data_IF_753986024661
#
_entry.id   IF_753986024661
#
_cell.length_a   1.000
_cell.length_b   1.000
_cell.length_c   1.000
_cell.angle_alpha   90.00
_cell.angle_beta   90.00
_cell.angle_gamma   90.00
#
_symmetry.space_group_name_H-M   'P 1'
#
loop_
_entity.id
_entity.type
_entity.pdbx_description
1 polymer ?
#
# COMPACT_ATOMS: atom_id res chain seq x y z
N UNK A 1 3.37 16.61 -14.31
CA UNK A 1 3.17 16.43 -13.61
C UNK A 1 3.11 15.13 -13.66
N UNK A 2 2.89 14.57 -14.95
CA UNK A 2 2.95 12.89 -15.14
C UNK A 2 4.31 12.30 -15.18
N UNK A 3 5.44 13.09 -15.05
CA UNK A 3 6.79 12.87 -14.69
C UNK A 3 6.94 12.37 -13.34
N UNK A 4 6.12 13.15 -12.48
CA UNK A 4 6.17 13.00 -11.04
C UNK A 4 5.68 11.77 -10.42
N UNK A 5 4.21 10.95 -11.03
CA UNK A 5 3.57 10.15 -11.09
C UNK A 5 4.40 8.66 -11.91
N UNK A 6 4.94 9.29 -12.68
CA UNK A 6 5.74 8.12 -13.17
C UNK A 6 7.03 7.69 -12.31
N UNK A 7 7.59 8.39 -11.66
CA UNK A 7 9.12 8.39 -11.11
C UNK A 7 8.49 7.69 -9.78
N UNK A 8 7.17 8.35 -8.91
CA UNK A 8 6.56 7.72 -8.19
C UNK A 8 5.56 6.13 -8.38
N UNK A 9 5.61 6.19 -9.21
CA UNK A 9 5.02 4.04 -9.69
C UNK A 9 6.47 3.40 -10.02
N UNK A 10 7.43 3.82 -10.31
CA UNK A 10 8.77 3.59 -10.62
C UNK A 10 9.22 3.15 -8.96
N UNK A 11 8.86 3.84 -8.12
CA UNK A 11 9.36 4.19 -7.08
C UNK A 11 8.64 2.87 -6.42
N UNK A 12 7.45 3.14 -5.96
CA UNK A 12 6.66 2.14 -5.76
C UNK A 12 7.14 0.97 -6.27
N UNK A 13 7.27 -0.07 -7.39
CA UNK A 13 7.48 -1.12 -7.86
C UNK A 13 8.67 -1.57 -7.48
N UNK A 14 9.75 -0.72 -6.82
CA UNK A 14 10.80 -0.83 -6.40
C UNK A 14 11.20 -0.93 -4.64
N UNK A 15 10.04 -0.37 -4.04
CA UNK A 15 10.09 -0.34 -2.80
C UNK A 15 9.35 -1.74 -2.11
N UNK A 16 10.63 -2.03 -1.13
CA UNK A 16 10.23 -3.56 -0.13
C UNK A 16 9.75 -2.48 1.42
N UNK A 17 9.06 -1.44 1.59
CA UNK A 17 9.17 -0.72 2.87
C UNK A 17 7.72 -0.84 3.46
N UNK A 18 7.12 -0.45 4.57
CA UNK A 18 6.15 -0.67 5.58
C UNK A 18 5.02 -0.46 5.24
N UNK A 19 4.04 -1.30 4.98
CA UNK A 19 2.68 -1.74 4.46
C UNK A 19 2.25 -0.57 5.16
N UNK A 20 2.06 0.24 5.56
CA UNK A 20 1.25 1.90 5.61
C UNK A 20 1.34 2.68 4.70
N UNK A 21 3.26 2.84 4.42
CA UNK A 21 3.50 3.90 3.44
C UNK A 21 2.98 3.16 1.88
N UNK A 22 3.25 1.99 1.84
CA UNK A 22 2.91 1.65 0.73
C UNK A 22 1.52 1.14 0.27
N UNK A 23 0.24 1.57 1.34
CA UNK A 23 -1.00 2.31 1.27
C UNK A 23 -1.17 3.19 0.74
N UNK A 24 -0.56 4.21 1.57
CA UNK A 24 -1.16 5.74 1.34
C UNK A 24 -0.76 5.75 -0.31
N UNK A 25 0.36 5.37 -0.77
CA UNK A 25 0.71 5.66 -2.11
C UNK A 25 0.27 4.87 -2.65
N UNK A 26 -0.49 3.87 -2.67
CA UNK A 26 -1.62 3.26 -3.61
C UNK A 26 -2.69 4.11 -3.57
N UNK A 27 -3.33 4.97 -2.23
CA UNK A 27 -4.45 5.19 -2.36
C UNK A 27 -4.57 6.69 -3.16
N UNK A 28 -3.42 7.36 -3.03
CA UNK A 28 -2.63 8.71 -3.95
C UNK A 28 -2.90 8.56 -5.18
N UNK A 29 -2.23 7.85 -5.63
CA UNK A 29 -2.37 7.49 -7.12
C UNK A 29 -3.57 6.93 -7.30
N UNK A 30 -4.18 6.10 -6.95
CA UNK A 30 -5.72 5.90 -7.18
C UNK A 30 -6.81 6.98 -7.26
N UNK A 31 -6.76 7.79 -6.65
CA UNK A 31 -7.21 8.89 -6.78
C UNK A 31 -7.07 9.54 -7.69
N UNK A 32 -5.42 10.02 -8.18
CA UNK A 32 -4.84 10.83 -9.59
C UNK A 32 -5.49 9.84 -10.22
N UNK A 33 -5.32 8.52 -10.91
CA UNK A 33 -5.61 8.08 -11.85
C UNK A 33 -6.95 8.01 -12.21
N UNK A 34 -7.70 8.67 -10.96
CA UNK A 34 -9.58 8.31 -11.20
C UNK A 34 -9.63 6.87 -11.12
N UNK A 35 -10.61 6.55 -9.78
CA UNK A 35 -11.20 6.03 -9.14
C UNK A 35 -12.43 5.51 -9.75
N UNK A 36 -13.02 6.10 -10.72
CA UNK A 36 -14.18 6.32 -11.27
C UNK A 36 -14.36 5.37 -12.23
N UNK A 37 -13.32 5.14 -12.84
CA UNK A 37 -12.56 3.79 -13.78
C UNK A 37 -12.21 2.79 -13.07
N UNK A 38 -11.99 2.53 -11.62
CA UNK A 38 -12.11 1.08 -11.05
C UNK A 38 -12.85 0.50 -11.13
N UNK A 39 -12.59 -1.02 -11.33
CA UNK A 39 -13.17 -1.99 -11.44
C UNK A 39 -14.27 -2.35 -9.79
N UNK A 40 -14.75 -3.09 -9.75
CA UNK A 40 -15.50 -2.96 -8.12
C UNK A 40 -14.62 -3.64 -7.29
N UNK A 41 -14.04 -5.01 -7.93
CA UNK A 41 -12.95 -5.23 -6.83
C UNK A 41 -12.10 -4.43 -6.41
N UNK A 42 -11.34 -3.99 -7.52
CA UNK A 42 -10.72 -2.79 -6.93
C UNK A 42 -10.87 -1.59 -5.97
N UNK A 43 -12.37 -1.21 -6.39
CA UNK A 43 -12.97 -0.07 -5.56
C UNK A 43 -13.28 -0.75 -4.20
N UNK A 44 -13.52 -2.10 -3.73
CA UNK A 44 -14.02 -2.39 -2.48
C UNK A 44 -12.67 -2.56 -2.11
N UNK A 45 -11.40 -3.12 -2.34
CA UNK A 45 -9.93 -3.05 -2.28
C UNK A 45 -9.53 -1.83 -1.79
N UNK A 46 -9.72 -1.03 -2.36
CA UNK A 46 -9.16 0.57 -1.97
C UNK A 46 -9.54 1.27 -0.79
N UNK A 47 -11.48 0.91 -1.03
CA UNK A 47 -12.04 1.14 0.59
C UNK A 47 -11.69 0.60 1.74
N UNK A 48 -11.32 -0.88 1.52
CA UNK A 48 -10.69 -1.54 2.33
C UNK A 48 -9.70 -1.09 3.15
N UNK A 49 -8.61 -0.71 2.32
CA UNK A 49 -6.79 -0.10 2.48
C UNK A 49 -7.19 1.19 3.32
N UNK A 50 -8.49 1.86 2.63
CA UNK A 50 -8.11 3.16 3.30
C UNK A 50 -8.87 3.21 4.63
N UNK A 51 -9.59 2.26 4.95
CA UNK A 51 -9.97 2.18 6.36
C UNK A 51 -9.40 1.47 7.34
N UNK A 52 -8.45 0.80 6.65
CA UNK A 52 -7.06 0.10 7.48
C UNK A 52 -6.37 1.08 7.94
N UNK A 53 -6.01 2.21 6.78
CA UNK A 53 -4.90 3.35 7.07
C UNK A 53 -5.31 3.86 8.20
N UNK A 54 -6.61 4.43 8.37
CA UNK A 54 -7.13 5.19 9.31
C UNK A 54 -7.71 4.91 10.09
N UNK A 55 -7.90 3.52 10.73
CA UNK A 55 -7.55 2.63 11.56
C UNK A 55 -6.44 2.75 12.37
N UNK A 56 -5.50 2.65 12.09
CA UNK A 56 -3.43 2.45 12.19
C UNK A 56 -3.45 3.69 12.76
N UNK A 57 -3.87 5.33 12.03
CA UNK A 57 -3.64 6.13 12.34
C UNK A 57 -3.68 7.01 13.83
N UNK A 58 -5.46 6.45 13.23
CA UNK A 58 -5.99 6.65 15.04
C UNK A 58 -5.68 6.05 16.23
N UNK A 59 -5.32 4.31 15.52
CA UNK A 59 -4.34 3.57 16.70
C UNK A 59 -2.78 4.16 17.42
N UNK A 60 -2.25 4.88 16.35
CA UNK A 60 -1.19 5.39 16.94
C UNK A 60 -1.09 6.26 17.35
N UNK A 61 -2.18 7.06 17.14
CA UNK A 61 -2.36 8.10 17.81
C UNK A 61 -2.83 8.25 19.38
N UNK A 62 -3.94 6.86 19.63
CA UNK A 62 -4.23 6.77 21.00
C UNK A 62 -2.57 6.20 21.61
N UNK A 63 -1.63 5.31 21.09
CA UNK A 63 -0.32 4.69 21.85
C UNK A 63 0.68 6.43 22.23
N UNK A 64 0.30 7.18 21.48
CA UNK A 64 1.41 8.18 21.73
C UNK A 64 1.73 8.73 22.71
N UNK A 65 0.32 8.99 23.19
CA UNK A 65 0.18 9.65 24.74
C UNK A 65 0.98 8.42 25.93
N UNK A 66 0.45 7.32 25.32
CA UNK A 66 0.47 6.18 26.63
C UNK A 66 1.93 5.89 26.55
N UNK A 67 2.88 5.92 25.25
CA UNK A 67 4.26 5.65 25.10
C UNK A 67 4.87 7.29 25.80
N UNK A 68 4.39 8.68 25.65
CA UNK A 68 4.88 9.89 26.07
C UNK A 68 4.52 9.47 27.58
N UNK A 69 3.70 9.43 27.93
CA UNK A 69 3.94 9.40 29.49
C UNK A 69 4.23 7.83 30.25
N UNK A 70 4.76 6.77 29.92
CA UNK A 70 5.84 5.88 29.93
C UNK A 70 6.95 6.39 30.32
N UNK A 71 7.63 7.20 29.14
CA UNK A 71 8.83 8.02 29.20
C UNK A 71 8.97 9.28 30.23
N UNK A 72 7.58 10.12 30.27
CA UNK A 72 8.01 11.22 31.37
C UNK A 72 7.89 10.51 32.52
N UNK A 73 7.40 9.52 33.12
CA UNK A 73 7.75 9.15 34.43
C UNK A 73 8.54 8.60 34.67
N UNK A 74 9.36 8.76 33.77
CA UNK A 74 11.16 8.24 33.92
C UNK A 74 11.58 6.22 34.74
N UNK A 75 10.58 5.52 35.14
CA UNK A 75 10.29 4.30 35.47
C UNK A 75 11.67 3.66 35.18
N UNK A 76 12.03 3.47 35.79
CA UNK A 76 13.28 1.97 36.32
C UNK A 76 11.96 0.78 36.42
N UNK A 77 13.24 0.08 36.06
CA UNK A 77 12.75 -1.27 35.55
C UNK A 77 11.37 -2.47 35.76
N UNK A 78 10.50 -1.43 37.31
CA UNK A 78 9.80 -2.18 38.22
C UNK A 78 8.40 -1.96 37.56
N UNK A 79 8.00 -0.76 36.77
CA UNK A 79 6.90 -0.58 35.87
C UNK A 79 6.71 -1.60 34.28
N UNK A 80 7.51 -2.27 33.91
CA UNK A 80 7.43 -2.68 32.72
C UNK A 80 6.76 -3.39 32.12
N UNK A 81 6.43 -4.65 32.96
CA UNK A 81 5.32 -5.87 32.90
C UNK A 81 3.81 -4.91 32.90
N UNK A 82 3.27 -4.18 33.26
CA UNK A 82 1.85 -3.82 33.25
C UNK A 82 1.62 -2.72 32.37
N UNK A 83 2.80 -1.80 31.50
CA UNK A 83 2.93 -1.78 30.30
C UNK A 83 2.99 -2.28 29.33
N UNK A 84 3.99 -3.33 29.42
CA UNK A 84 4.39 -4.39 28.31
C UNK A 84 2.59 -5.03 28.43
N UNK A 85 1.90 -5.25 28.92
CA UNK A 85 0.72 -6.11 28.91
C UNK A 85 -0.23 -5.33 28.41
N UNK A 86 -0.04 -3.93 28.69
CA UNK A 86 -1.00 -2.77 28.08
C UNK A 86 -0.61 -2.80 26.05
N UNK A 87 0.45 -2.99 26.04
CA UNK A 87 1.03 -2.84 24.64
C UNK A 87 0.91 -4.46 24.34
N UNK A 88 0.90 -5.49 24.67
CA UNK A 88 0.46 -6.40 24.07
C UNK A 88 -0.79 -6.48 23.81
N UNK A 89 -1.90 -6.00 24.86
CA UNK A 89 -3.34 -6.39 24.46
C UNK A 89 -3.79 -4.99 23.26
N UNK A 90 -2.68 -4.05 23.08
CA UNK A 90 -3.05 -2.92 22.30
C UNK A 90 -2.62 -4.18 20.99
N UNK A 91 -1.31 -4.86 20.92
CA UNK A 91 -0.80 -5.59 19.44
C UNK A 91 -2.15 -6.26 19.26
N UNK A 92 -2.62 -7.33 20.19
CA UNK A 92 -3.65 -8.43 20.02
C UNK A 92 -4.71 -7.20 19.10
N UNK A 93 -5.16 -6.15 20.31
CA UNK A 93 -6.36 -5.29 19.05
C UNK A 93 -6.40 -4.82 18.40
N UNK A 94 -5.19 -4.50 17.79
CA UNK A 94 -4.23 -4.14 16.12
C UNK A 94 -4.56 -5.31 15.26
N UNK A 95 -4.08 -6.47 15.80
CA UNK A 95 -4.31 -7.47 14.64
C UNK A 95 -6.02 -8.36 14.99
N UNK A 96 -6.30 -7.89 15.55
CA UNK A 96 -8.24 -8.00 15.53
C UNK A 96 -9.20 -7.47 14.57
N UNK A 97 -8.14 -5.62 14.41
CA UNK A 97 -8.63 -4.71 13.32
C UNK A 97 -8.21 -5.08 11.71
N UNK A 98 -7.26 -6.25 11.81
CA UNK A 98 -6.84 -6.73 10.16
C UNK A 98 -8.09 -6.51 9.52
N UNK A 99 -8.68 -6.26 8.57
CA UNK A 99 -9.86 -6.77 7.59
C UNK A 99 -9.95 -8.41 7.64
N UNK A 100 -11.42 -8.80 7.52
CA UNK A 100 -11.70 -10.00 7.38
C UNK A 100 -11.31 -10.45 5.90
N UNK A 101 -11.20 -9.56 4.72
CA UNK A 101 -10.91 -9.68 3.47
C UNK A 101 -9.32 -9.26 3.22
N UNK A 102 -8.28 -10.34 2.59
CA UNK A 102 -6.69 -9.83 2.71
C UNK A 102 -6.93 -8.86 1.19
N UNK A 103 -5.94 -7.66 1.65
CA UNK A 103 -5.78 -6.64 0.16
C UNK A 103 -5.02 -7.33 -0.47
N UNK A 104 -5.30 -7.07 -1.48
CA UNK A 104 -4.07 -8.15 -2.52
C UNK A 104 -3.29 -6.76 -3.11
N UNK A 105 -2.30 -6.46 -2.66
CA UNK A 105 -1.24 -5.45 -2.96
C UNK A 105 -0.80 -5.56 -4.46
N UNK A 106 -1.08 -6.64 -4.56
CA UNK A 106 -0.15 -7.23 -6.76
C UNK A 106 -1.05 -6.59 -7.32
N UNK A 107 -2.50 -6.87 -7.00
CA UNK A 107 -3.63 -7.10 -7.73
C UNK A 107 -3.86 -5.12 -8.20
N UNK A 108 -4.51 -4.60 -6.98
CA UNK A 108 -4.25 -3.36 -6.90
C UNK A 108 -2.66 -2.60 -7.90
N UNK A 109 -1.69 -3.20 -7.66
CA UNK A 109 -0.48 -2.72 -8.38
C UNK A 109 -0.12 -2.44 -10.22
N UNK A 110 -0.78 -3.98 -10.07
CA UNK A 110 -0.99 -4.22 -11.73
C UNK A 110 -2.26 -3.62 -12.15
N UNK A 111 -3.21 -3.34 -11.52
CA UNK A 111 -3.98 -1.89 -11.69
C UNK A 111 -3.97 -0.81 -12.24
N UNK A 112 -3.01 -0.13 -11.33
CA UNK A 112 -2.23 1.53 -11.33
C UNK A 112 -1.43 1.54 -12.46
N UNK A 113 -0.33 0.19 -12.94
CA UNK A 113 0.29 0.21 -13.71
C UNK A 113 -0.60 0.67 -15.07
N UNK A 114 -1.57 -0.70 -14.84
CA UNK A 114 -2.76 -0.78 -15.95
C UNK A 114 -3.17 1.27 -16.27
N UNK A 115 -3.65 1.35 -15.48
CA UNK A 115 -4.72 2.88 -15.83
C UNK A 115 -3.36 3.76 -16.05
N UNK A 116 -2.40 3.74 -15.37
CA UNK A 116 -1.22 4.46 -15.72
C UNK A 116 -0.55 4.79 -17.18
N UNK A 117 -0.67 3.34 -18.09
CA UNK A 117 -0.39 3.23 -19.05
C UNK A 117 -1.21 3.66 -19.68
N UNK A 118 -2.61 3.57 -19.93
CA UNK A 118 -3.88 3.89 -20.48
C UNK A 118 -3.86 5.50 -20.64
N UNK A 119 -3.88 6.06 -19.82
CA UNK A 119 -2.99 7.83 -19.60
C UNK A 119 -1.54 8.12 -20.30
N UNK A 120 -1.26 7.31 -20.78
CA UNK A 120 0.29 7.54 -21.46
C UNK A 120 1.26 7.87 -20.82
N UNK A 121 0.96 7.94 -19.27
CA UNK A 121 1.92 8.03 -18.11
C UNK A 121 3.38 7.40 -17.88
N UNK A 122 2.97 6.00 -18.31
CA UNK A 122 3.86 4.83 -18.67
C UNK A 122 4.12 4.21 -19.81
N UNK A 123 4.76 4.80 -20.33
CA UNK A 123 5.06 4.15 -21.92
C UNK A 123 5.75 2.40 -21.45
N UNK A 124 4.73 1.73 -21.97
CA UNK A 124 5.24 -0.09 -21.38
C UNK A 124 5.50 -0.04 -23.03
N UNK A 125 6.87 -0.62 -22.92
CA UNK A 125 7.45 -1.00 -23.86
C UNK A 125 6.78 -2.55 -24.35
N UNK A 126 5.62 -2.33 -24.86
CA UNK A 126 5.10 -3.61 -25.80
C UNK A 126 6.21 -4.46 -26.47
N UNK A 127 6.86 -5.32 -25.70
CA UNK A 127 7.78 -5.74 -26.36
C UNK A 127 6.98 -6.58 -27.94
N UNK A 128 7.15 -5.67 -29.08
CA UNK A 128 7.07 -5.85 -30.20
C UNK A 128 6.99 -7.52 -30.67
N UNK A 129 6.32 -8.44 -30.86
CA UNK A 129 6.19 -10.11 -31.66
C UNK A 129 7.55 -9.85 -32.26
N UNK A 130 8.59 -10.23 -32.36
CA UNK A 130 9.86 -10.56 -32.93
C UNK A 130 9.34 -11.32 -34.14
N UNK A 131 9.15 -10.51 -35.64
CA UNK A 131 8.84 -11.77 -37.02
C UNK A 131 9.63 -12.35 -37.11
N UNK A 132 8.95 -13.71 -36.98
CA UNK A 132 9.32 -15.29 -37.28
C UNK A 132 10.54 -14.97 -38.40
N UNK A 133 11.67 -15.92 -38.37
CA UNK A 133 12.69 -15.96 -39.71
C UNK A 133 12.24 -17.25 -39.90
N UNK A 134 11.05 -17.55 -39.92
CA UNK A 134 10.47 -19.37 -40.56
C UNK A 134 9.21 -19.11 -41.74
N UNK A 135 9.73 -18.32 -42.93
CA UNK A 135 9.21 -18.29 -44.35
C UNK A 135 9.63 -17.95 -45.22
N UNK A 136 11.03 -18.41 -45.68
CA UNK A 136 11.81 -18.56 -46.89
C UNK A 136 12.77 -19.37 -46.91
N UNK A 137 12.02 -20.68 -47.05
CA UNK A 137 12.90 -21.73 -47.96
C UNK A 137 11.79 -22.83 -48.92
N UNK A 138 11.08 -22.35 -49.80
CA UNK A 138 10.29 -23.57 -50.66
C UNK A 138 9.93 -22.66 -51.87
N UNK A 139 11.00 -22.43 -52.64
CA UNK A 139 11.24 -22.79 -54.38
C UNK A 139 12.36 -22.94 -55.16
#
# INVERSE_FOLDING_TARGET
MDRLVKDELESLLRETHSIKRLGRRIINLAGFLGSDTAPDSISQQLTALSGLLIQQEAFDALLEPVLATARARGTSHLHNAELTNVLSSLEETRKALQPDSPINYSELMAWLVSAASERGILKVKRRAPTPDPANNRSA
#
